data_IF_137516107619
#
_entry.id   IF_137516107619
#
_cell.length_a   1.000
_cell.length_b   1.000
_cell.length_c   1.000
_cell.angle_alpha   90.00
_cell.angle_beta   90.00
_cell.angle_gamma   90.00
#
_symmetry.space_group_name_H-M   'P 1'
#
loop_
_entity.id
_entity.type
_entity.pdbx_description
1 polymer ?
#
# COMPACT_ATOMS: atom_id res chain seq x y z
N UNK A 1 27.14 -10.87 -4.04
CA UNK A 1 26.72 -10.09 -2.93
C UNK A 1 27.32 -8.98 -2.48
N UNK A 2 26.25 -8.14 -1.83
CA UNK A 2 26.74 -6.91 -1.07
C UNK A 2 26.07 -7.02 -0.07
N UNK A 3 27.24 -6.80 1.41
CA UNK A 3 26.31 -6.58 3.08
C UNK A 3 25.72 -5.29 2.79
N UNK A 4 24.63 -4.97 3.13
CA UNK A 4 22.98 -4.08 3.51
C UNK A 4 22.92 -4.17 5.18
N UNK A 5 22.00 -3.28 5.04
CA UNK A 5 21.04 -3.18 6.39
C UNK A 5 19.97 -2.22 5.37
N UNK A 6 18.54 -2.76 6.15
CA UNK A 6 17.27 -1.94 5.69
C UNK A 6 16.59 -1.20 6.80
N UNK A 7 16.62 -0.11 6.19
CA UNK A 7 16.22 1.49 7.07
C UNK A 7 14.51 1.83 6.73
N UNK A 8 13.93 1.98 7.39
CA UNK A 8 12.77 2.60 7.39
C UNK A 8 12.52 4.58 7.96
N UNK A 9 11.93 5.11 7.42
CA UNK A 9 11.87 6.38 8.17
C UNK A 9 10.32 6.60 8.16
N UNK A 10 9.01 5.68 8.05
CA UNK A 10 8.19 5.83 8.34
C UNK A 10 7.37 4.64 8.84
N UNK A 11 6.42 4.30 9.28
CA UNK A 11 5.78 3.18 9.75
C UNK A 11 5.20 1.87 8.52
N UNK A 12 4.90 2.45 7.99
CA UNK A 12 4.55 1.68 6.68
C UNK A 12 5.53 2.44 5.10
N UNK A 13 6.52 2.87 5.43
CA UNK A 13 7.34 3.37 4.86
C UNK A 13 8.17 2.55 3.97
N UNK A 14 8.75 3.10 2.36
CA UNK A 14 9.51 1.85 1.98
C UNK A 14 11.19 1.92 2.82
N UNK A 15 11.30 0.46 2.54
CA UNK A 15 12.86 0.36 3.23
C UNK A 15 13.72 0.68 2.24
N UNK A 16 14.53 1.49 2.92
CA UNK A 16 15.84 1.68 1.78
C UNK A 16 16.89 0.75 2.08
N UNK A 17 17.97 0.31 1.52
CA UNK A 17 19.22 -0.28 2.01
C UNK A 17 20.56 1.07 1.61
N UNK A 18 20.93 0.43 3.07
CA UNK A 18 22.38 1.26 3.49
C UNK A 18 23.87 0.54 3.60
N UNK A 19 24.68 0.91 3.27
CA UNK A 19 26.06 0.32 3.74
C UNK A 19 26.52 0.40 5.23
N UNK A 20 26.40 -0.86 5.88
CA UNK A 20 26.34 -0.97 7.40
C UNK A 20 28.01 -0.47 7.50
N UNK A 21 28.68 -0.09 6.61
CA UNK A 21 30.19 0.71 6.85
C UNK A 21 30.84 0.25 8.00
N UNK A 22 30.97 -1.30 8.08
CA UNK A 22 31.79 -2.47 8.69
C UNK A 22 30.93 -2.22 10.30
N UNK A 23 29.54 -1.95 10.38
CA UNK A 23 29.20 -1.86 12.07
C UNK A 23 28.63 -3.04 12.04
N UNK A 24 28.57 -3.85 13.28
CA UNK A 24 27.11 -5.12 13.28
C UNK A 24 26.03 -4.60 13.72
N UNK A 25 25.25 -3.64 13.11
CA UNK A 25 23.69 -3.43 13.00
C UNK A 25 22.40 -3.98 12.97
N UNK A 26 22.08 -4.01 14.20
CA UNK A 26 20.90 -5.50 14.14
C UNK A 26 19.39 -5.03 14.01
N UNK A 27 18.20 -5.58 13.64
CA UNK A 27 16.80 -4.96 13.51
C UNK A 27 16.30 -4.34 15.03
N UNK A 28 15.83 -3.30 14.74
CA UNK A 28 15.42 -2.55 16.21
C UNK A 28 16.42 -1.79 16.27
N UNK A 29 17.13 -1.38 15.89
CA UNK A 29 18.40 -0.09 16.72
C UNK A 29 18.05 1.25 15.21
N UNK A 30 18.28 2.02 16.07
CA UNK A 30 18.33 3.28 15.01
C UNK A 30 19.61 3.67 14.51
N UNK A 31 19.79 4.16 13.43
CA UNK A 31 20.81 4.77 12.47
C UNK A 31 20.79 5.87 12.46
N UNK A 32 21.73 6.76 12.03
CA UNK A 32 21.80 8.20 11.43
C UNK A 32 22.45 7.65 9.65
N UNK A 33 21.52 8.14 8.84
CA UNK A 33 21.80 8.72 7.39
C UNK A 33 22.04 9.63 7.05
N UNK A 34 21.96 9.37 5.52
CA UNK A 34 22.23 10.66 5.05
C UNK A 34 21.33 10.25 3.66
N UNK A 35 19.82 11.10 3.29
CA UNK A 35 19.35 10.86 2.14
C UNK A 35 19.36 11.84 1.42
N UNK A 36 18.70 12.15 0.59
CA UNK A 36 18.56 13.06 -0.63
C UNK A 36 17.86 14.41 0.07
N UNK A 37 16.91 14.17 1.05
CA UNK A 37 16.42 14.98 2.02
C UNK A 37 17.23 15.62 3.01
N UNK A 38 18.61 15.39 3.10
CA UNK A 38 19.51 15.70 4.38
C UNK A 38 19.81 14.24 5.21
N UNK A 39 20.14 14.97 6.52
CA UNK A 39 20.04 13.86 7.49
C UNK A 39 19.26 13.53 8.22
N UNK A 40 18.87 12.11 7.89
CA UNK A 40 17.49 11.81 8.93
C UNK A 40 17.73 10.64 10.00
N UNK A 41 16.93 10.48 11.30
CA UNK A 41 16.73 9.08 12.04
C UNK A 41 16.16 7.91 11.59
N UNK A 42 16.34 7.13 11.18
CA UNK A 42 15.88 5.71 10.95
C UNK A 42 16.14 4.77 11.38
N UNK A 43 14.74 3.40 11.33
CA UNK A 43 14.56 2.38 12.31
C UNK A 43 15.14 1.08 11.17
N UNK A 44 16.05 0.63 11.92
CA UNK A 44 16.36 -0.72 11.30
C UNK A 44 15.69 -1.90 11.37
N UNK A 45 15.19 -2.05 10.24
CA UNK A 45 13.65 -3.18 10.18
C UNK A 45 14.35 -4.54 9.48
N UNK A 46 15.38 -4.46 8.61
CA UNK A 46 16.57 -5.64 8.39
C UNK A 46 18.05 -5.10 9.13
N UNK A 47 18.42 -6.39 9.79
CA UNK A 47 19.88 -6.03 9.94
C UNK A 47 20.75 -6.67 9.63
N UNK A 48 21.70 -6.36 9.38
CA UNK A 48 23.09 -7.08 8.26
C UNK A 48 22.89 -8.29 8.00
N UNK A 49 22.27 -8.15 5.94
CA UNK A 49 22.37 -9.01 5.58
C UNK A 49 23.36 -8.94 4.24
N UNK A 50 23.76 -9.94 3.60
CA UNK A 50 24.11 -10.07 2.02
C UNK A 50 23.12 -9.76 1.02
N UNK A 51 22.93 -9.24 -0.04
CA UNK A 51 21.74 -9.64 -0.98
C UNK A 51 22.47 -9.36 -2.44
N UNK A 52 21.59 -9.61 -3.32
CA UNK A 52 21.97 -9.12 -4.52
C UNK A 52 22.47 -7.99 -5.23
N UNK A 53 23.37 -8.03 -6.09
CA UNK A 53 23.34 -6.22 -6.08
C UNK A 53 22.38 -5.63 -7.22
N UNK A 54 21.41 -6.83 -8.34
CA UNK A 54 20.31 -6.39 -8.82
C UNK A 54 19.37 -5.53 -8.02
N UNK A 55 19.12 -6.16 -6.21
CA UNK A 55 17.98 -5.57 -5.83
C UNK A 55 18.39 -3.97 -5.08
N UNK A 56 20.01 -3.52 -4.96
CA UNK A 56 19.60 -2.37 -4.47
C UNK A 56 20.36 -1.35 -5.70
N UNK A 57 20.29 -0.31 -5.40
CA UNK A 57 20.08 1.17 -6.18
C UNK A 57 21.70 1.40 -5.59
N UNK A 58 22.43 1.40 -6.70
CA UNK A 58 23.89 2.30 -6.07
C UNK A 58 24.10 3.36 -6.70
N UNK A 59 25.07 4.41 -6.50
CA UNK A 59 25.71 4.07 -4.93
C UNK A 59 24.73 3.54 -3.78
N UNK A 60 25.52 3.00 -2.75
CA UNK A 60 24.98 2.75 -1.67
C UNK A 60 25.67 3.66 -0.84
N UNK A 61 24.43 4.59 0.03
CA UNK A 61 25.20 5.47 1.00
C UNK A 61 25.28 4.45 2.35
N UNK A 62 26.58 5.09 2.92
CA UNK A 62 26.85 4.40 4.16
C UNK A 62 26.13 4.96 5.44
N UNK A 63 26.12 4.34 6.23
CA UNK A 63 25.32 4.97 7.97
C UNK A 63 26.81 5.57 8.38
N UNK A 64 26.23 6.78 8.28
CA UNK A 64 26.61 8.10 9.22
C UNK A 64 27.28 7.36 10.69
N UNK A 65 26.33 6.94 11.52
CA UNK A 65 26.74 6.03 12.62
C UNK A 65 25.37 5.71 13.45
N UNK A 66 25.47 5.01 14.40
CA UNK A 66 24.63 4.46 15.27
C UNK A 66 23.77 5.69 16.00
N UNK A 67 22.44 5.72 16.19
CA UNK A 67 21.77 6.58 17.01
C UNK A 67 22.44 6.77 18.61
N UNK A 68 22.44 7.78 19.22
CA UNK A 68 22.53 7.52 20.52
C UNK A 68 21.16 8.23 21.49
N UNK A 69 21.46 8.23 22.58
CA UNK A 69 20.05 8.28 23.40
C UNK A 69 19.51 10.14 22.97
N UNK A 70 21.02 10.89 23.19
CA UNK A 70 20.59 12.36 22.26
C UNK A 70 19.89 12.48 20.95
N UNK A 71 20.06 11.64 20.22
CA UNK A 71 19.19 11.57 19.05
C UNK A 71 17.83 11.12 19.00
N UNK A 72 17.96 10.18 19.68
CA UNK A 72 15.99 9.77 20.40
C UNK A 72 15.43 10.47 21.03
N UNK A 73 16.22 12.01 21.69
CA UNK A 73 15.27 12.86 22.40
C UNK A 73 15.60 13.77 21.42
N UNK A 74 16.29 14.59 20.40
CA UNK A 74 16.09 15.02 19.31
C UNK A 74 15.12 14.56 18.57
N UNK A 75 15.12 13.52 18.09
CA UNK A 75 13.73 12.51 17.30
C UNK A 75 12.19 13.15 17.78
N UNK A 76 12.40 12.97 19.44
CA UNK A 76 11.02 12.72 20.19
C UNK A 76 10.68 14.58 20.18
N UNK A 77 11.63 15.26 20.72
CA UNK A 77 11.19 16.67 20.41
C UNK A 77 11.15 16.93 19.07
N UNK A 78 11.50 16.87 17.92
CA UNK A 78 11.29 17.22 17.15
C UNK A 78 9.42 16.96 16.88
N UNK A 79 8.76 15.53 16.99
CA UNK A 79 7.75 15.21 17.13
C UNK A 79 6.74 15.87 17.42
N UNK A 80 6.91 16.47 18.76
CA UNK A 80 6.63 17.56 19.13
C UNK A 80 5.95 18.31 18.78
N UNK A 81 7.30 19.37 18.06
CA UNK A 81 7.22 20.47 17.24
C UNK A 81 6.25 20.43 16.24
N UNK A 82 6.03 19.26 15.59
CA UNK A 82 5.56 18.95 14.73
C UNK A 82 4.28 18.83 14.64
N UNK A 83 3.63 18.43 16.09
CA UNK A 83 1.94 19.02 16.08
C UNK A 83 1.95 19.99 16.71
N UNK A 84 2.55 21.42 17.00
CA UNK A 84 2.64 22.38 17.20
C UNK A 84 2.78 23.13 16.26
N UNK A 85 3.35 22.61 15.13
CA UNK A 85 3.83 23.41 13.35
C UNK A 85 2.52 23.04 12.54
N UNK A 86 2.27 22.23 12.84
CA UNK A 86 0.70 21.22 12.43
C UNK A 86 -0.31 22.68 12.38
N UNK A 87 -0.63 22.72 14.11
CA UNK A 87 -1.80 24.09 14.45
C UNK A 87 -1.61 24.92 14.11
N UNK A 88 -0.40 25.77 14.06
CA UNK A 88 0.42 26.49 13.54
C UNK A 88 -0.14 26.98 12.07
N UNK A 89 0.24 26.01 11.20
CA UNK A 89 0.22 25.76 9.76
C UNK A 89 -1.18 25.90 9.75
N UNK A 90 -2.12 25.22 10.15
CA UNK A 90 -3.61 24.78 9.92
C UNK A 90 -4.35 26.30 10.25
N UNK A 91 -3.73 27.32 10.67
CA UNK A 91 -4.70 28.72 11.21
C UNK A 91 -4.09 29.17 10.41
N UNK A 92 -3.03 29.48 9.59
CA UNK A 92 -2.32 30.25 8.92
C UNK A 92 -3.05 29.68 7.64
N UNK A 93 -2.83 28.80 6.90
CA UNK A 93 -4.28 28.15 6.08
C UNK A 93 -5.33 28.90 6.10
N UNK A 94 -6.64 28.96 7.13
CA UNK A 94 -7.67 29.11 7.46
C UNK A 94 -7.55 31.05 7.19
N UNK A 95 -6.53 31.22 7.77
CA UNK A 95 -6.26 33.03 7.68
C UNK A 95 -6.18 33.51 6.45
N UNK A 96 -5.42 33.03 5.77
CA UNK A 96 -5.21 33.20 4.23
C UNK A 96 -6.63 32.01 3.07
N UNK A 97 -7.70 32.10 3.55
CA UNK A 97 -8.44 31.31 2.90
C UNK A 97 -7.93 30.25 1.95
N UNK A 98 -7.54 29.42 2.19
CA UNK A 98 -6.81 28.27 0.97
C UNK A 98 -7.52 26.96 0.80
N UNK A 99 -8.05 26.64 -0.18
CA UNK A 99 -8.93 25.81 -0.42
C UNK A 99 -7.77 24.13 -0.56
N UNK A 100 -7.14 24.10 0.69
CA UNK A 100 -6.62 23.14 1.09
C UNK A 100 -6.35 22.52 2.46
N UNK A 101 -6.61 20.67 2.80
CA UNK A 101 -6.52 20.23 3.34
C UNK A 101 -5.00 20.12 4.35
N UNK A 102 -3.99 20.63 5.47
CA UNK A 102 -3.23 19.99 5.72
C UNK A 102 -3.09 18.31 6.33
N UNK A 103 -2.46 17.22 6.17
CA UNK A 103 -2.20 16.41 6.63
C UNK A 103 -1.59 15.90 7.34
N UNK A 104 -0.46 16.45 7.21
CA UNK A 104 0.92 16.25 7.89
C UNK A 104 2.05 17.43 8.29
N UNK A 105 2.91 17.56 8.77
CA UNK A 105 3.86 18.39 9.11
C UNK A 105 5.30 17.24 9.40
N UNK A 106 6.15 17.48 8.92
CA UNK A 106 7.45 16.71 9.33
C UNK A 106 8.72 18.06 9.61
N UNK A 107 9.49 17.66 10.36
CA UNK A 107 10.80 18.14 10.55
C UNK A 107 12.09 16.81 10.26
N UNK A 108 12.82 17.38 9.50
CA UNK A 108 14.37 17.39 9.30
C UNK A 108 14.92 17.36 10.29
N UNK A 109 15.88 15.97 10.42
CA UNK A 109 16.26 15.85 11.86
C UNK A 109 17.14 16.55 12.26
N UNK A 110 17.81 17.39 11.23
CA UNK A 110 19.02 18.31 11.56
C UNK A 110 18.10 19.51 11.96
N UNK A 111 16.81 19.73 12.18
CA UNK A 111 16.02 20.86 11.95
C UNK A 111 16.07 21.95 11.31
N UNK A 112 16.83 21.97 9.72
CA UNK A 112 16.80 23.00 8.59
C UNK A 112 15.56 22.89 7.79
N UNK A 113 14.77 22.10 8.03
CA UNK A 113 13.59 22.41 7.40
C UNK A 113 12.24 21.39 7.89
N UNK A 114 11.32 22.15 7.30
CA UNK A 114 9.50 21.72 7.74
C UNK A 114 9.12 21.50 6.34
N UNK A 115 8.65 20.23 6.21
CA UNK A 115 7.91 20.10 5.71
C UNK A 115 6.32 19.94 5.63
N UNK A 116 5.05 20.51 4.80
CA UNK A 116 3.76 20.77 5.17
C UNK A 116 3.41 19.32 4.17
N UNK A 117 2.60 18.54 4.42
CA UNK A 117 1.94 17.21 3.31
C UNK A 117 0.14 17.81 3.55
N UNK A 118 -0.04 18.29 2.29
CA UNK A 118 -1.80 18.44 2.02
C UNK A 118 -2.53 18.18 0.92
N UNK A 119 -3.36 17.73 0.61
CA UNK A 119 -4.12 17.51 -0.63
C UNK A 119 -5.02 18.79 -0.70
N UNK A 120 -5.50 18.89 -1.93
CA UNK A 120 -6.39 19.97 -2.53
C UNK A 120 -6.52 19.43 -3.79
N UNK A 121 -7.85 19.99 -4.12
CA UNK A 121 -8.74 19.54 -5.46
C UNK A 121 -7.84 19.87 -6.71
N UNK A 122 -7.47 20.68 -6.98
CA UNK A 122 -6.63 22.12 -7.56
C UNK A 122 -5.28 22.64 -7.62
N UNK A 123 -4.89 23.44 -8.17
CA UNK A 123 -3.25 24.13 -7.83
C UNK A 123 -3.73 24.91 -6.72
N UNK A 124 -2.91 25.25 -5.72
CA UNK A 124 -3.01 26.22 -4.81
C UNK A 124 -1.89 27.09 -5.18
N UNK A 125 -2.16 28.43 -4.78
CA UNK A 125 -1.12 29.69 -4.82
C UNK A 125 -1.09 29.96 -3.43
N UNK A 126 -0.05 28.95 -2.76
CA UNK A 126 1.07 28.95 -1.45
C UNK A 126 1.81 30.35 -0.83
N UNK A 127 2.34 31.08 -1.91
CA UNK A 127 3.25 31.72 -1.77
C UNK A 127 3.45 32.99 -0.42
N UNK A 128 2.10 33.26 -0.14
CA UNK A 128 2.21 34.26 0.86
C UNK A 128 1.90 33.38 1.97
N UNK A 129 1.18 31.75 1.72
CA UNK A 129 1.35 30.94 3.51
C UNK A 129 2.61 30.78 3.52
N UNK A 130 3.48 30.67 2.69
CA UNK A 130 4.90 30.00 3.00
C UNK A 130 5.36 31.06 3.61
N UNK A 131 5.69 32.32 3.03
CA UNK A 131 6.36 33.49 3.66
C UNK A 131 5.95 33.62 5.56
N UNK A 132 4.27 33.82 5.66
CA UNK A 132 4.05 33.77 6.66
C UNK A 132 4.50 32.38 7.91
N UNK A 133 4.86 31.22 7.36
CA UNK A 133 5.10 30.21 8.11
C UNK A 133 6.98 30.25 8.70
N UNK A 134 7.41 30.81 7.20
CA UNK A 134 8.98 30.83 7.10
C UNK A 134 9.71 31.85 8.29
N UNK A 135 8.50 33.23 8.59
CA UNK A 135 8.76 34.10 9.49
C UNK A 135 8.84 33.54 10.94
N UNK A 136 8.05 32.35 10.71
CA UNK A 136 7.73 31.94 12.25
C UNK A 136 8.55 30.93 12.42
N UNK A 137 8.73 29.99 11.78
CA UNK A 137 9.72 28.88 11.95
C UNK A 137 11.05 29.21 12.18
N UNK A 138 11.19 30.34 11.14
CA UNK A 138 12.58 30.77 11.04
C UNK A 138 13.51 29.35 10.14
N UNK A 139 12.72 28.37 9.73
CA UNK A 139 13.44 27.53 8.81
C UNK A 139 12.91 27.41 7.39
N UNK A 140 13.85 26.68 6.65
CA UNK A 140 13.05 26.31 5.50
C UNK A 140 11.74 25.66 5.26
N UNK A 141 10.91 25.97 4.29
CA UNK A 141 9.06 25.71 4.33
C UNK A 141 8.88 24.98 2.98
N UNK A 142 8.61 23.59 3.50
CA UNK A 142 8.30 22.76 2.23
C UNK A 142 6.81 22.18 2.07
N UNK A 143 6.14 22.68 1.06
CA UNK A 143 4.87 22.27 0.88
C UNK A 143 4.70 21.13 -0.36
N UNK A 144 4.11 19.99 -0.14
CA UNK A 144 3.99 18.86 -0.48
C UNK A 144 2.64 18.82 -0.96
N UNK A 145 1.88 18.48 -1.95
CA UNK A 145 0.84 17.93 -2.48
C UNK A 145 1.17 17.03 -2.92
N UNK A 146 -0.20 15.86 -1.61
CA UNK A 146 -0.08 14.35 -1.91
C UNK A 146 -1.36 13.95 -2.43
N UNK A 147 -1.48 12.52 -2.77
CA UNK A 147 -2.24 12.06 -3.30
C UNK A 147 -3.46 10.92 -2.19
N UNK A 148 -4.77 11.12 -2.57
CA UNK A 148 -5.73 10.71 -1.29
C UNK A 148 -5.04 9.38 -0.46
N UNK A 149 -4.56 8.59 -1.37
CA UNK A 149 -4.32 6.95 -0.89
C UNK A 149 -2.89 7.54 0.05
N UNK A 150 -1.65 8.73 -0.50
CA UNK A 150 -0.94 9.24 0.68
C UNK A 150 -1.64 9.68 1.85
N UNK A 151 -2.56 10.05 1.82
CA UNK A 151 -3.21 11.23 2.90
C UNK A 151 -3.80 9.83 4.00
N UNK A 152 -4.53 8.74 3.13
CA UNK A 152 -5.32 7.81 3.59
C UNK A 152 -4.09 6.76 4.33
N UNK A 153 -2.67 6.45 3.60
CA UNK A 153 -1.66 5.88 4.68
C UNK A 153 -0.84 7.03 5.97
N UNK A 154 -1.00 7.79 6.04
CA UNK A 154 -0.24 8.65 7.10
C UNK A 154 -1.79 8.78 8.11
N UNK A 155 -3.11 8.75 7.83
CA UNK A 155 -4.18 9.14 8.74
C UNK A 155 -4.62 7.72 9.19
N UNK A 156 -4.27 6.61 8.66
CA UNK A 156 -4.50 5.50 8.91
C UNK A 156 -6.17 5.09 9.21
N UNK A 157 -7.07 4.16 9.99
CA UNK A 157 -8.08 3.93 9.88
C UNK A 157 -8.15 2.58 9.84
N UNK A 158 -9.46 2.12 9.90
CA UNK A 158 -9.94 0.31 9.28
C UNK A 158 -10.81 0.32 8.28
N UNK A 159 -10.29 -0.78 7.68
CA UNK A 159 -10.63 -1.02 6.20
C UNK A 159 -12.34 -1.99 6.26
N UNK A 160 -12.77 -1.73 5.22
CA UNK A 160 -14.43 -3.01 5.51
C UNK A 160 -14.13 -4.12 6.06
N UNK A 161 -12.90 -4.94 6.27
CA UNK A 161 -12.63 -6.00 6.51
C UNK A 161 -12.47 -6.24 7.74
N UNK A 162 -12.61 -4.81 8.73
CA UNK A 162 -12.23 -4.88 10.28
C UNK A 162 -10.86 -4.66 10.40
N UNK A 163 -9.78 -4.87 10.01
CA UNK A 163 -8.39 -4.82 10.15
C UNK A 163 -8.09 -3.18 9.78
N UNK A 164 -6.57 -2.89 10.41
CA UNK A 164 -5.68 -2.12 10.16
C UNK A 164 -5.81 -1.69 8.63
N UNK A 165 -6.01 -0.51 7.92
CA UNK A 165 -5.32 -0.24 6.50
C UNK A 165 -4.46 -0.70 5.81
N UNK A 166 -4.38 -1.93 4.87
CA UNK A 166 -3.07 -1.93 4.41
C UNK A 166 -1.77 -1.13 4.09
N UNK A 167 -2.63 -0.06 3.50
CA UNK A 167 -1.15 1.11 3.55
C UNK A 167 -0.94 1.67 4.31
N UNK A 168 -1.04 1.75 5.66
CA UNK A 168 -1.37 2.50 6.97
C UNK A 168 -0.59 1.17 7.72
N UNK A 169 -0.09 -0.25 7.24
CA UNK A 169 0.28 -1.21 8.53
C UNK A 169 1.05 -1.68 8.09
N UNK A 170 1.74 -2.04 6.40
CA UNK A 170 2.71 -2.95 6.11
C UNK A 170 2.99 -2.47 4.32
N UNK A 171 1.83 -2.25 3.45
CA UNK A 171 2.02 -2.05 2.23
C UNK A 171 2.31 -0.76 1.93
N UNK A 172 4.03 -1.10 1.84
CA UNK A 172 4.88 0.57 1.87
C UNK A 172 4.48 0.87 -0.25
N UNK A 173 4.54 0.27 -1.02
CA UNK A 173 4.30 0.65 -2.18
C UNK A 173 3.39 0.16 -3.18
N UNK A 174 2.74 1.12 -3.96
CA UNK A 174 1.39 1.03 -4.67
C UNK A 174 1.97 0.81 -5.63
N UNK A 175 1.03 -0.45 -6.59
CA UNK A 175 1.07 -0.73 -7.75
C UNK A 175 -0.15 -0.61 -8.12
N UNK A 176 -0.52 -0.24 -9.85
CA UNK A 176 -2.04 -0.18 -10.34
C UNK A 176 -2.58 -1.10 -10.15
N UNK A 177 -3.80 -0.91 -9.72
CA UNK A 177 -4.52 -2.42 -9.41
C UNK A 177 -6.03 -2.10 -10.68
N UNK A 178 -6.25 -3.49 -11.51
CA UNK A 178 -7.16 -3.50 -11.95
C UNK A 178 -8.60 -4.33 -11.94
N UNK A 179 -9.76 -4.11 -12.60
CA UNK A 179 -10.70 -4.53 -12.16
C UNK A 179 -10.48 -5.88 -12.30
N UNK A 180 -9.99 -6.28 -13.35
CA UNK A 180 -9.84 -7.62 -13.59
C UNK A 180 -9.41 -8.93 -12.01
N UNK A 181 -8.41 -8.22 -11.38
CA UNK A 181 -8.33 -8.76 -10.03
C UNK A 181 -9.32 -8.96 -8.84
N UNK A 182 -10.16 -8.00 -9.39
CA UNK A 182 -11.35 -7.83 -8.21
C UNK A 182 -12.60 -9.31 -8.70
N UNK A 183 -12.38 -9.49 -9.88
CA UNK A 183 -12.76 -10.78 -10.68
C UNK A 183 -12.50 -11.46 -10.51
N UNK A 184 -11.49 -11.92 -10.38
CA UNK A 184 -10.62 -13.36 -10.44
C UNK A 184 -10.24 -13.83 -8.64
N UNK A 185 -10.86 -12.85 -7.65
CA UNK A 185 -11.13 -13.02 -6.44
C UNK A 185 -12.43 -12.96 -6.03
N UNK A 186 -13.10 -13.40 -7.34
CA UNK A 186 -14.36 -13.44 -7.11
C UNK A 186 -15.39 -12.50 -6.15
N UNK A 187 -15.13 -11.03 -6.46
CA UNK A 187 -15.96 -10.03 -5.66
C UNK A 187 -16.73 -9.46 -6.68
N UNK A 188 -17.42 -9.13 -6.34
CA UNK A 188 -18.96 -8.30 -6.66
C UNK A 188 -18.02 -6.93 -7.44
N UNK A 189 -18.44 -6.69 -8.69
CA UNK A 189 -17.74 -5.32 -9.12
C UNK A 189 -18.64 -4.07 -8.95
N UNK A 190 -19.31 -3.92 -7.95
CA UNK A 190 -20.00 -3.09 -7.04
C UNK A 190 -18.89 -2.14 -6.77
N UNK A 191 -18.75 -0.88 -7.47
CA UNK A 191 -17.68 0.52 -6.86
C UNK A 191 -17.55 0.61 -5.88
N UNK A 192 -19.04 0.54 -4.71
CA UNK A 192 -18.75 0.41 -3.75
C UNK A 192 -18.08 -0.50 -2.46
N UNK A 193 -17.70 -1.83 -3.62
CA UNK A 193 -17.53 -3.11 -2.23
C UNK A 193 -15.89 -3.22 -2.91
N UNK A 194 -15.18 -2.80 -3.72
CA UNK A 194 -13.80 -3.04 -4.70
C UNK A 194 -12.61 -1.57 -4.30
N UNK A 195 -13.77 -0.50 -3.88
CA UNK A 195 -13.20 0.76 -3.38
C UNK A 195 -12.61 0.96 -2.02
N UNK A 196 -11.37 0.95 -1.68
CA UNK A 196 -10.70 1.10 -0.50
C UNK A 196 -11.20 2.92 0.34
N UNK A 197 -10.79 3.22 1.38
CA UNK A 197 -11.52 4.44 1.66
C UNK A 197 -10.92 5.52 1.09
N UNK A 198 -9.62 5.29 0.76
CA UNK A 198 -8.95 6.31 0.02
C UNK A 198 -9.94 6.85 -1.30
N UNK A 199 -11.06 6.17 -1.93
CA UNK A 199 -11.77 5.94 -2.83
C UNK A 199 -11.43 5.77 -4.19
N UNK A 200 -9.82 5.16 -3.85
CA UNK A 200 -9.22 4.25 -5.00
C UNK A 200 -9.72 2.40 -4.95
N UNK A 201 -9.23 1.79 -5.90
CA UNK A 201 -9.53 0.31 -6.01
C UNK A 201 -8.49 -0.19 -4.76
N UNK A 202 -8.82 -1.19 -4.10
CA UNK A 202 -8.45 -1.68 -2.63
C UNK A 202 -7.01 -1.97 -3.26
N UNK A 203 -6.16 -1.84 -2.73
CA UNK A 203 -4.56 -1.98 -2.93
C UNK A 203 -4.43 -3.41 -2.44
N UNK A 204 -5.07 -4.12 -1.39
CA UNK A 204 -5.27 -5.38 -1.01
C UNK A 204 -5.32 -6.68 -2.03
N UNK A 205 -6.25 -5.81 -3.05
CA UNK A 205 -6.32 -6.80 -4.58
C UNK A 205 -5.26 -7.68 -5.04
N UNK A 206 -4.30 -6.38 -5.27
CA UNK A 206 -3.06 -6.46 -5.81
C UNK A 206 -2.03 -7.38 -4.97
N UNK A 207 -2.27 -7.15 -3.52
CA UNK A 207 -1.64 -7.71 -2.85
C UNK A 207 -1.63 -9.39 -2.43
N UNK A 208 -3.09 -10.13 -3.15
CA UNK A 208 -4.08 -11.39 -2.61
C UNK A 208 -3.76 -11.57 -3.88
N UNK A 209 -3.11 -11.04 -5.43
CA UNK A 209 -3.63 -11.61 -6.78
C UNK A 209 -2.65 -12.93 -7.03
N UNK A 210 -1.59 -13.31 -6.54
CA UNK A 210 -0.62 -13.90 -6.77
C UNK A 210 -0.88 -15.37 -6.41
N UNK A 211 -1.98 -15.56 -4.94
CA UNK A 211 -2.37 -16.65 -4.24
C UNK A 211 -3.45 -16.94 -5.15
N UNK A 212 -4.38 -16.19 -5.13
CA UNK A 212 -5.27 -16.31 -5.89
C UNK A 212 -5.39 -16.73 -7.35
N UNK A 213 -4.66 -15.97 -8.61
CA UNK A 213 -4.04 -16.83 -9.29
C UNK A 213 -3.66 -18.48 -9.27
N UNK A 214 -2.83 -18.69 -8.11
CA UNK A 214 -2.21 -20.03 -8.22
C UNK A 214 -3.68 -21.30 -7.64
N UNK A 215 -4.65 -20.51 -6.66
CA UNK A 215 -5.37 -21.14 -6.04
C UNK A 215 -6.46 -21.52 -7.27
N UNK A 216 -6.41 -20.60 -8.29
CA UNK A 216 -7.74 -20.70 -9.37
C UNK A 216 -7.60 -21.00 -10.40
N UNK A 217 -5.70 -21.57 -10.45
CA UNK A 217 -5.26 -22.85 -11.58
C UNK A 217 -5.68 -24.13 -11.04
N UNK A 218 -6.11 -24.58 -9.78
CA UNK A 218 -6.18 -25.57 -9.30
C UNK A 218 -7.88 -26.00 -9.46
N UNK A 219 -8.59 -24.64 -9.57
CA UNK A 219 -9.94 -25.00 -10.16
C UNK A 219 -10.65 -25.12 -11.37
N UNK A 220 -12.13 -26.01 -11.47
CA UNK A 220 -12.51 -25.36 -12.54
C UNK A 220 -13.52 -24.15 -12.37
N UNK A 221 -13.74 -24.07 -13.70
CA UNK A 221 -14.61 -22.75 -13.82
C UNK A 221 -15.80 -22.86 -13.63
N UNK A 222 -16.91 -21.74 -13.00
CA UNK A 222 -18.01 -21.59 -13.40
C UNK A 222 -17.97 -22.55 -14.26
N UNK A 223 -19.95 -23.45 -14.94
CA UNK A 223 -19.73 -24.12 -16.04
C UNK A 223 -19.29 -25.26 -16.97
N UNK A 224 -17.94 -25.21 -15.63
CA UNK A 224 -17.35 -26.17 -16.70
C UNK A 224 -18.18 -27.74 -16.19
N UNK A 225 -18.32 -29.14 -16.88
CA UNK A 225 -18.82 -30.32 -16.88
C UNK A 225 -17.60 -31.05 -16.16
N UNK A 226 -17.90 -31.71 -14.95
CA UNK A 226 -17.00 -32.39 -13.85
C UNK A 226 -17.62 -33.62 -13.45
N UNK A 227 -16.49 -34.56 -13.10
CA UNK A 227 -16.92 -35.99 -12.91
C UNK A 227 -16.48 -36.06 -11.04
N UNK A 228 -17.75 -36.37 -10.27
CA UNK A 228 -17.45 -36.29 -9.37
C UNK A 228 -16.90 -37.85 -8.19
N UNK A 229 -16.13 -37.97 -7.36
CA UNK A 229 -15.67 -39.29 -7.12
C UNK A 229 -16.62 -40.69 -6.77
N UNK A 230 -17.99 -40.18 -6.63
CA UNK A 230 -18.96 -40.83 -6.52
C UNK A 230 -19.82 -41.26 -7.91
N UNK A 231 -18.79 -40.82 -9.13
CA UNK A 231 -19.10 -41.10 -10.20
C UNK A 231 -20.34 -40.38 -11.01
N UNK A 232 -21.08 -39.13 -10.04
CA UNK A 232 -22.36 -38.49 -10.64
C UNK A 232 -21.25 -36.84 -11.74
N UNK A 233 -22.21 -36.70 -12.73
CA UNK A 233 -21.77 -35.70 -13.49
C UNK A 233 -22.49 -34.60 -13.11
N UNK A 234 -21.75 -33.82 -13.32
CA UNK A 234 -22.39 -32.16 -12.93
C UNK A 234 -21.81 -31.09 -13.42
N UNK A 235 -22.78 -30.04 -13.07
CA UNK A 235 -21.69 -28.62 -13.72
C UNK A 235 -21.77 -27.97 -12.74
N UNK A 236 -20.56 -27.10 -13.08
CA UNK A 236 -19.92 -26.27 -11.82
C UNK A 236 -20.85 -25.34 -11.42
N UNK A 237 -21.80 -24.60 -10.33
CA UNK A 237 -22.21 -23.64 -9.96
C UNK A 237 -21.74 -22.44 -9.94
N UNK A 238 -20.88 -22.77 -8.88
CA UNK A 238 -19.75 -21.41 -7.81
C UNK A 238 -18.66 -22.31 -7.29
N UNK A 239 -17.36 -21.49 -7.03
CA UNK A 239 -16.46 -21.96 -6.52
C UNK A 239 -15.75 -21.14 -5.48
N UNK A 240 -15.54 -21.24 -4.27
CA UNK A 240 -14.67 -21.20 -3.26
C UNK A 240 -13.33 -20.96 -2.93
N UNK A 241 -12.41 -20.32 -3.88
CA UNK A 241 -11.03 -19.99 -3.79
C UNK A 241 -9.94 -20.61 -2.97
N UNK A 242 -10.42 -19.85 -1.78
CA UNK A 242 -9.53 -19.84 -0.69
C UNK A 242 -9.63 -21.28 -0.16
N UNK A 243 -10.99 -21.41 -0.06
CA UNK A 243 -11.44 -23.01 1.02
C UNK A 243 -11.26 -23.96 0.08
N UNK A 244 -11.16 -24.17 -1.79
CA UNK A 244 -10.73 -24.74 -2.30
C UNK A 244 -12.10 -25.93 -2.57
N UNK A 245 -13.16 -25.51 -2.49
CA UNK A 245 -14.35 -26.11 -2.56
C UNK A 245 -15.40 -25.25 -3.72
N UNK A 246 -15.84 -26.56 -4.23
CA UNK A 246 -16.51 -26.10 -5.53
C UNK A 246 -17.95 -26.75 -5.19
N UNK A 247 -19.10 -25.95 -5.67
CA UNK A 247 -20.23 -26.36 -5.67
C UNK A 247 -20.70 -26.69 -7.09
N UNK A 248 -21.37 -28.08 -7.46
CA UNK A 248 -21.71 -28.89 -8.67
C UNK A 248 -23.53 -28.69 -8.65
N UNK A 249 -23.56 -28.74 -9.27
CA UNK A 249 -25.31 -29.19 -9.94
C UNK A 249 -25.02 -30.38 -10.61
N UNK A 250 -25.49 -31.86 -9.53
CA UNK A 250 -25.04 -33.02 -10.01
C UNK A 250 -26.77 -33.39 -10.37
N UNK A 251 -27.05 -34.52 -11.00
CA UNK A 251 -27.85 -34.85 -11.56
C UNK A 251 -28.03 -36.45 -10.66
N UNK A 252 -28.55 -36.37 -9.91
CA UNK A 252 -28.95 -37.93 -9.14
C UNK A 252 -30.27 -38.87 -10.16
N UNK A 253 -31.13 -38.34 -10.39
CA UNK A 253 -32.29 -38.75 -10.90
C UNK A 253 -32.77 -38.04 -12.62
N UNK A 254 -33.33 -38.77 -13.58
CA UNK A 254 -33.89 -38.10 -14.90
C UNK A 254 -34.44 -36.84 -14.73
N UNK A 255 -34.85 -36.75 -13.40
CA UNK A 255 -35.74 -35.24 -13.60
C UNK A 255 -35.09 -34.57 -11.99
N UNK A 256 -34.25 -34.64 -10.95
CA UNK A 256 -33.78 -34.70 -10.00
C UNK A 256 -32.47 -33.86 -10.04
N UNK A 257 -32.12 -32.64 -9.77
CA UNK A 257 -30.69 -31.80 -9.95
C UNK A 257 -30.69 -31.20 -8.41
N UNK A 258 -29.80 -31.76 -7.93
CA UNK A 258 -29.39 -31.62 -6.61
C UNK A 258 -27.42 -30.59 -6.47
N UNK A 259 -27.51 -29.51 -5.59
CA UNK A 259 -26.27 -28.88 -5.47
C UNK A 259 -25.44 -29.73 -4.56
N UNK A 260 -24.56 -30.49 -4.52
CA UNK A 260 -23.90 -30.39 -3.83
C UNK A 260 -22.16 -29.96 -3.45
N UNK A 261 -22.04 -29.96 -2.44
CA UNK A 261 -20.37 -29.53 -2.43
C UNK A 261 -18.82 -30.56 -2.10
N UNK A 262 -18.30 -30.26 -2.99
CA UNK A 262 -17.01 -31.04 -3.03
C UNK A 262 -15.61 -30.37 -3.26
N UNK A 263 -14.62 -30.94 -2.90
CA UNK A 263 -13.09 -30.36 -2.29
C UNK A 263 -12.75 -30.48 -3.63
N UNK A 264 -11.83 -29.88 -4.46
CA UNK A 264 -10.84 -30.29 -5.76
C UNK A 264 -10.87 -31.20 -5.74
N UNK A 265 -9.77 -32.07 -4.69
CA UNK A 265 -9.60 -33.25 -4.78
C UNK A 265 -10.08 -34.14 -5.13
N UNK A 266 -11.68 -34.37 -4.98
CA UNK A 266 -12.76 -34.79 -5.30
C UNK A 266 -13.19 -34.94 -6.68
N UNK A 267 -13.29 -34.16 -7.74
CA UNK A 267 -13.57 -33.69 -8.64
C UNK A 267 -12.26 -34.45 -10.26
N UNK A 268 -12.68 -34.94 -11.06
CA UNK A 268 -12.04 -34.62 -12.02
C UNK A 268 -12.54 -33.78 -13.26
N UNK A 269 -11.72 -32.96 -13.86
CA UNK A 269 -12.01 -31.68 -14.62
C UNK A 269 -10.91 -32.23 -15.57
N UNK A 270 -10.97 -31.07 -16.82
CA UNK A 270 -10.05 -30.61 -17.77
C UNK A 270 -9.93 -29.24 -17.32
N UNK A 271 -9.13 -28.45 -16.69
CA UNK A 271 -8.62 -26.99 -16.49
C UNK A 271 -8.64 -26.54 -17.96
N UNK A 272 -9.99 -25.47 -18.38
CA UNK A 272 -10.24 -24.82 -19.23
C UNK A 272 -9.96 -23.36 -19.35
N UNK A 273 -8.57 -22.58 -19.73
CA UNK A 273 -8.13 -21.41 -19.33
C UNK A 273 -9.28 -20.44 -20.48
N UNK A 274 -10.09 -19.96 -19.86
CA UNK A 274 -11.16 -19.06 -20.58
C UNK A 274 -10.59 -17.96 -20.38
N UNK A 275 -10.24 -16.56 -21.43
CA UNK A 275 -10.49 -15.31 -21.69
C UNK A 275 -11.49 -14.72 -21.48
N UNK A 276 -12.16 -14.75 -20.81
CA UNK A 276 -13.58 -13.69 -19.90
C UNK A 276 -13.08 -12.30 -20.74
N UNK A 277 -14.09 -11.90 -21.86
CA UNK A 277 -13.95 -10.28 -21.37
C UNK A 277 -15.03 -9.59 -20.35
N UNK A 278 -14.17 -9.32 -19.46
CA UNK A 278 -14.59 -8.38 -18.33
C UNK A 278 -15.39 -7.15 -18.98
N UNK A 279 -16.78 -7.35 -18.99
CA UNK A 279 -17.51 -5.73 -19.24
C UNK A 279 -17.20 -5.18 -18.07
N UNK A 280 -16.75 -3.94 -18.43
CA UNK A 280 -16.47 -2.72 -17.33
C UNK A 280 -17.49 -2.04 -18.08
N UNK A 281 -18.87 -1.54 -16.66
CA UNK A 281 -19.60 -0.49 -16.69
C UNK A 281 -18.33 1.02 -16.82
N UNK A 282 -19.34 2.26 -17.17
CA UNK A 282 -18.62 3.82 -17.27
C UNK A 282 -17.94 4.35 -15.64
N UNK A 283 -18.73 3.61 -14.48
CA UNK A 283 -17.74 3.50 -13.30
C UNK A 283 -16.80 3.10 -13.00
N UNK A 284 -16.73 1.63 -13.07
CA UNK A 284 -15.71 0.93 -13.34
C UNK A 284 -14.32 1.71 -14.44
N UNK A 285 -14.82 1.99 -15.29
CA UNK A 285 -13.47 2.36 -16.44
C UNK A 285 -12.95 3.96 -15.92
N UNK A 286 -13.85 4.73 -15.17
CA UNK A 286 -13.66 5.69 -14.46
C UNK A 286 -12.68 5.56 -13.17
N UNK A 287 -12.71 4.28 -12.10
CA UNK A 287 -11.79 3.93 -11.43
C UNK A 287 -10.74 3.45 -11.55
N UNK A 288 -10.73 2.80 -12.32
CA UNK A 288 -8.97 2.24 -13.31
C UNK A 288 -8.08 3.38 -13.77
N UNK A 289 -9.09 5.07 -14.50
CA UNK A 289 -8.49 5.88 -15.28
C UNK A 289 -7.85 6.39 -13.66
N UNK A 290 -8.00 6.97 -12.47
CA UNK A 290 -8.25 7.54 -11.20
C UNK A 290 -6.59 6.89 -11.01
N UNK A 291 -7.15 5.29 -10.97
CA UNK A 291 -5.35 4.24 -10.43
C UNK A 291 -4.30 4.56 -11.27
N UNK A 292 -4.69 4.64 -12.41
CA UNK A 292 -3.39 5.10 -13.42
C UNK A 292 -3.14 6.44 -13.81
N UNK A 293 -3.69 7.79 -12.93
CA UNK A 293 -3.44 8.90 -12.94
C UNK A 293 -2.55 9.19 -11.32
N UNK A 294 -2.75 8.19 -10.26
CA UNK A 294 -2.30 8.61 -9.33
C UNK A 294 -0.59 8.30 -8.98
N UNK A 295 -0.57 7.54 -9.97
CA UNK A 295 0.66 7.13 -9.96
C UNK A 295 1.25 6.24 -8.80
N UNK A 296 2.88 6.67 -8.28
CA UNK A 296 3.86 5.83 -7.25
C UNK A 296 3.30 6.90 -6.07
N UNK A 297 3.53 6.35 -4.54
CA UNK A 297 3.35 7.27 -3.60
C UNK A 297 4.60 8.64 -3.48
N UNK A 298 4.22 9.36 -3.12
CA UNK A 298 4.99 11.13 -2.72
C UNK A 298 5.45 10.91 -1.95
N UNK A 299 5.36 10.01 -0.91
CA UNK A 299 5.76 10.20 0.64
C UNK A 299 7.11 9.65 0.95
N UNK A 300 7.58 8.84 -0.48
CA UNK A 300 8.78 7.87 -0.43
C UNK A 300 9.39 8.45 -1.58
N UNK A 301 9.20 9.71 -1.92
CA UNK A 301 9.98 10.25 -2.94
C UNK A 301 11.44 10.87 -2.37
N UNK A 302 12.85 10.49 -2.27
CA UNK A 302 13.72 10.86 -1.79
C UNK A 302 14.71 11.05 -3.21
#
# INVERSE_FOLDING_TARGET
MIKVIGVRFRKAGKIYYFDPAGRDISTGQHVIVETARGIEFGDVVLGCREVEGSKVVQPLKPVIRMATQEDENIEANNRKKEKDAFKICQEKIKKHGLQMKLIDAEYTFDNNKVLFYFTADGRVDFRELVKDLAAVFKTRIELRQVGVRDETKIVGGIGICGRDLCCHSYLSEFIPVSIKMAKEQNLSLNPSKISGVCGRLMCCLKNEEETYEYLNSKLPNVGDFVTTNDGLKGEVHSVSVLRQLVKVVVVVNKDEKEIREYRVDQLKFRPRRKKEKVVVDAELKQLEALEKKEGKSKLDDN
#
